data_IF_783688088751
#
_entry.id   IF_783688088751
#
_cell.length_a   1.000
_cell.length_b   1.000
_cell.length_c   1.000
_cell.angle_alpha   90.00
_cell.angle_beta   90.00
_cell.angle_gamma   90.00
#
_symmetry.space_group_name_H-M   'P 1'
#
loop_
_entity.id
_entity.type
_entity.pdbx_description
1 polymer ?
#
# COMPACT_ATOMS: atom_id res chain seq x y z
N UNK A 1 5.09 -13.08 -4.96
CA UNK A 1 4.24 -11.58 -4.58
C UNK A 1 5.15 -10.69 -5.75
N UNK A 2 4.58 -9.63 -6.18
CA UNK A 2 4.63 -8.70 -7.40
C UNK A 2 4.92 -7.62 -6.16
N UNK A 3 6.37 -7.12 -6.53
CA UNK A 3 6.50 -5.87 -5.82
C UNK A 3 6.17 -4.32 -6.81
N UNK A 4 4.90 -4.02 -6.92
CA UNK A 4 4.93 -2.12 -8.04
C UNK A 4 6.34 -1.22 -7.87
N UNK A 5 6.99 -1.31 -8.78
CA UNK A 5 7.95 -0.69 -8.46
C UNK A 5 7.72 1.01 -8.45
N UNK A 6 6.11 1.36 -9.05
CA UNK A 6 5.65 2.97 -8.85
C UNK A 6 4.83 2.92 -7.59
N UNK A 7 5.39 2.60 -6.42
CA UNK A 7 4.81 2.50 -5.27
C UNK A 7 6.35 3.22 -4.41
N UNK A 8 5.68 3.88 -3.48
CA UNK A 8 6.49 4.22 -2.41
C UNK A 8 6.10 3.66 -1.17
N UNK A 9 6.97 2.91 -0.42
CA UNK A 9 6.45 1.96 0.79
C UNK A 9 7.16 2.77 2.43
N UNK A 10 6.16 2.22 3.53
CA UNK A 10 6.33 2.88 4.97
C UNK A 10 7.09 1.78 5.44
N UNK A 11 7.44 2.10 6.66
CA UNK A 11 7.90 0.71 7.70
C UNK A 11 7.14 0.54 8.26
N UNK A 12 5.53 1.12 8.09
CA UNK A 12 4.04 0.87 8.61
C UNK A 12 3.61 -0.42 7.99
N UNK A 13 3.94 -0.40 6.84
CA UNK A 13 2.96 -1.70 5.95
C UNK A 13 2.01 -0.90 4.94
N UNK A 14 2.74 0.38 4.99
CA UNK A 14 1.60 1.32 4.02
C UNK A 14 2.70 1.67 2.79
N UNK A 15 1.77 2.18 1.52
CA UNK A 15 2.29 2.75 0.25
C UNK A 15 1.63 3.35 -0.13
N UNK A 16 2.51 4.61 -1.39
CA UNK A 16 1.53 5.93 -1.94
C UNK A 16 2.07 5.61 -2.96
N UNK A 17 0.91 5.54 -4.12
CA UNK A 17 1.18 5.98 -5.51
C UNK A 17 1.18 7.59 -5.60
N UNK A 18 1.92 8.07 -6.14
CA UNK A 18 1.93 9.58 -6.63
C UNK A 18 1.51 9.78 -8.23
N UNK A 19 0.67 10.10 -8.70
CA UNK A 19 -0.06 10.40 -10.19
C UNK A 19 -0.46 12.26 -10.34
N UNK A 20 0.33 12.64 -10.86
CA UNK A 20 0.48 14.68 -11.27
C UNK A 20 0.24 14.97 -9.97
N UNK A 21 -0.51 15.28 -9.68
CA UNK A 21 -1.23 16.17 -8.27
C UNK A 21 -1.88 15.51 -7.47
N UNK A 22 -1.98 14.39 -7.44
CA UNK A 22 -2.92 13.10 -7.22
C UNK A 22 -2.10 11.78 -6.30
N UNK A 23 -2.45 11.65 -5.36
CA UNK A 23 -1.89 10.63 -4.40
C UNK A 23 -3.12 9.67 -4.00
N UNK A 24 -2.96 8.42 -4.17
CA UNK A 24 -3.76 7.32 -3.50
C UNK A 24 -2.85 6.77 -2.24
N UNK A 25 -2.97 6.36 -1.16
CA UNK A 25 -2.86 5.32 -0.20
C UNK A 25 -3.27 4.09 0.13
N UNK A 26 -2.79 3.20 0.31
CA UNK A 26 -3.14 1.83 0.92
C UNK A 26 -2.23 1.29 1.62
N UNK A 27 -3.13 0.36 2.10
CA UNK A 27 -1.79 -1.08 2.85
C UNK A 27 -1.63 -1.83 1.77
N UNK A 28 -0.02 -2.84 2.39
CA UNK A 28 0.08 -3.72 1.78
C UNK A 28 -0.49 -4.98 2.07
N UNK A 29 -0.08 -6.09 1.29
CA UNK A 29 -0.82 -7.28 0.94
C UNK A 29 -0.46 -8.09 2.54
N UNK A 30 0.89 -7.35 2.68
CA UNK A 30 1.49 -8.09 4.04
C UNK A 30 0.40 -7.84 5.77
N UNK A 31 -0.20 -5.97 5.18
CA UNK A 31 -0.90 -5.52 6.25
C UNK A 31 -2.48 -6.04 6.06
N UNK A 32 -3.03 -6.43 5.20
CA UNK A 32 -4.21 -6.79 5.20
C UNK A 32 -4.56 -8.29 5.51
N UNK A 33 -3.69 -8.86 5.16
CA UNK A 33 -3.14 -10.53 6.04
C UNK A 33 -3.49 -10.31 7.69
N UNK A 34 -2.51 -9.37 7.96
CA UNK A 34 -2.53 -9.16 9.59
C UNK A 34 -3.63 -8.76 9.78
N UNK A 35 -4.96 -8.14 9.09
CA UNK A 35 -6.23 -7.36 9.42
C UNK A 35 -7.10 -8.60 9.76
N UNK A 36 -7.39 -9.59 9.28
CA UNK A 36 -8.52 -10.56 9.25
C UNK A 36 -9.61 -9.73 8.03
N UNK A 37 -10.64 -10.12 8.51
CA UNK A 37 -12.17 -9.33 8.04
C UNK A 37 -12.16 -8.28 7.82
N UNK A 38 -11.94 -7.62 6.70
CA UNK A 38 -12.57 -6.07 6.24
C UNK A 38 -13.51 -5.74 6.39
N UNK A 39 -14.49 -5.03 7.53
CA UNK A 39 -16.29 -4.67 6.91
C UNK A 39 -16.48 -2.97 7.28
#
# INVERSE_FOLDING_TARGET
>A
MTIPDNLKYTSEHEWIRVEDNEAVIGITDFAQGELGDVV
#
